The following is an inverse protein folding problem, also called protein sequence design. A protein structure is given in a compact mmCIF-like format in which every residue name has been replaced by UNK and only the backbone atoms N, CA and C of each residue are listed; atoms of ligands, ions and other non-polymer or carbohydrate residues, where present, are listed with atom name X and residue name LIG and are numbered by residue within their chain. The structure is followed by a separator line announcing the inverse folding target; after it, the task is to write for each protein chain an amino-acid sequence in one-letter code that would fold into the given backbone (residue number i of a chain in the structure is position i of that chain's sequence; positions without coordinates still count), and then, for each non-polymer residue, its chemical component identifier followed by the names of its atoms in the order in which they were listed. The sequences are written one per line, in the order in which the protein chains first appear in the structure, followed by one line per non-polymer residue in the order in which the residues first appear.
data_IF_988327365104
#
_entry.id   IF_988327365104
#
_cell.length_a   1.000
_cell.length_b   1.000
_cell.length_c   1.000
_cell.angle_alpha   90.00
_cell.angle_beta   90.00
_cell.angle_gamma   90.00
#
_symmetry.space_group_name_H-M   'P 1'
#
loop_
_entity.id
_entity.type
_entity.pdbx_description
1 polymer ?
#
# COMPACT_ATOMS: atom_id res chain seq x y z
N UNK A 1 -20.93 -4.03 7.23
CA UNK A 1 -19.80 -3.51 8.36
C UNK A 1 -19.94 -3.87 9.37
N UNK A 2 -18.47 -4.32 9.95
CA UNK A 2 -17.92 -5.05 10.98
C UNK A 2 -18.11 -3.65 12.35
N UNK A 3 -18.53 -3.60 13.59
CA UNK A 3 -18.19 -2.56 14.41
C UNK A 3 -16.88 -2.57 14.86
N UNK A 4 -15.87 -3.63 14.52
CA UNK A 4 -14.45 -3.28 14.34
C UNK A 4 -13.57 -2.46 13.47
N UNK A 5 -14.23 -2.47 12.55
CA UNK A 5 -13.77 -1.38 11.30
C UNK A 5 -14.34 -0.21 12.00
N UNK A 6 -15.56 0.40 12.18
CA UNK A 6 -15.77 1.54 12.43
C UNK A 6 -14.59 2.17 13.94
N UNK A 7 -14.54 1.08 15.14
CA UNK A 7 -13.86 1.29 16.12
C UNK A 7 -12.63 1.69 15.36
N UNK A 8 -11.50 0.76 14.52
CA UNK A 8 -10.44 1.23 14.05
C UNK A 8 -10.71 2.33 13.06
N UNK A 9 -11.51 2.73 12.78
CA UNK A 9 -11.79 4.39 11.57
C UNK A 9 -11.54 5.20 12.91
N UNK A 10 -12.42 5.16 13.96
CA UNK A 10 -12.69 6.11 14.94
C UNK A 10 -10.98 6.00 15.80
N UNK A 11 -10.30 5.47 16.06
CA UNK A 11 -8.81 5.29 16.63
C UNK A 11 -8.03 5.53 15.58
N UNK A 12 -8.49 5.98 14.31
CA UNK A 12 -7.40 6.47 13.31
C UNK A 12 -7.92 7.83 12.76
N UNK A 13 -8.63 8.63 14.08
CA UNK A 13 -8.80 9.83 13.74
C UNK A 13 -10.49 10.05 13.17
N UNK A 14 -10.95 9.37 13.00
CA UNK A 14 -12.66 8.84 12.72
C UNK A 14 -12.92 9.55 10.85
N UNK A 15 -13.58 9.33 10.32
CA UNK A 15 -14.46 9.56 9.06
C UNK A 15 -14.20 10.95 8.56
N UNK A 16 -14.72 11.94 9.17
CA UNK A 16 -15.13 13.23 9.11
C UNK A 16 -13.92 13.78 9.04
N UNK A 17 -12.74 13.43 9.91
CA UNK A 17 -11.45 14.37 9.56
C UNK A 17 -10.64 13.66 7.56
N UNK A 18 -10.84 11.97 8.22
CA UNK A 18 -10.09 11.43 6.79
C UNK A 18 -11.23 11.88 5.46
N UNK A 19 -12.33 12.55 5.36
CA UNK A 19 -12.73 13.68 4.32
C UNK A 19 -12.29 14.41 4.06
N UNK A 20 -11.73 15.38 4.67
CA UNK A 20 -11.18 16.81 4.23
C UNK A 20 -9.70 16.56 4.05
N UNK A 21 -8.78 15.37 4.11
CA UNK A 21 -7.63 15.16 3.54
C UNK A 21 -7.51 14.57 2.59
N UNK A 22 -7.02 14.97 1.37
CA UNK A 22 -6.90 14.37 0.07
C UNK A 22 -4.91 14.13 -0.43
N UNK A 23 -4.41 14.37 0.07
CA UNK A 23 -3.23 13.98 0.43
C UNK A 23 -2.00 13.39 1.96
N UNK A 24 -1.92 11.95 1.61
CA UNK A 24 -0.47 11.61 2.83
C UNK A 24 0.51 11.83 2.24
N UNK A 25 1.84 12.47 3.24
CA UNK A 25 3.11 12.63 3.21
C UNK A 25 3.66 11.53 4.09
N UNK A 26 4.44 10.89 3.41
CA UNK A 26 5.08 9.47 4.46
C UNK A 26 6.59 9.90 3.94
N UNK A 27 7.61 9.55 5.55
CA UNK A 27 9.11 9.05 5.01
C UNK A 27 9.06 7.48 5.75
N UNK A 28 9.86 6.93 4.51
CA UNK A 28 10.15 5.25 5.15
C UNK A 28 11.57 5.03 4.50
N UNK A 29 11.99 3.56 5.28
CA UNK A 29 12.89 3.03 5.02
C UNK A 29 12.40 1.38 4.58
N UNK A 30 12.51 1.02 3.70
CA UNK A 30 12.28 -0.34 3.51
C UNK A 30 13.41 -1.17 3.31
N UNK A 31 13.92 -2.29 4.05
CA UNK A 31 14.95 -3.16 4.23
C UNK A 31 14.30 -4.64 4.34
N UNK A 32 15.26 -5.61 3.79
CA UNK A 32 14.78 -6.79 4.17
C UNK A 32 15.54 -7.81 2.56
N UNK A 33 14.95 -9.01 2.71
CA UNK A 33 15.43 -10.29 1.60
C UNK A 33 15.05 -9.96 0.46
N UNK A 34 13.74 -9.79 0.56
CA UNK A 34 13.35 -9.40 -0.56
C UNK A 34 13.47 -8.71 -2.08
N UNK A 35 14.42 -7.40 -1.59
CA UNK A 35 14.78 -6.27 -2.19
C UNK A 35 16.24 -7.06 -2.92
N UNK A 36 16.64 -8.06 -2.07
CA UNK A 36 17.96 -8.25 -2.61
C UNK A 36 17.30 -9.62 -3.39
N UNK A 37 16.51 -10.57 -3.30
CA UNK A 37 16.21 -11.05 -4.53
C UNK A 37 15.50 -10.80 -5.43
N UNK A 38 14.91 -9.64 -5.58
CA UNK A 38 14.67 -8.85 -6.68
C UNK A 38 15.47 -8.03 -7.66
N UNK A 39 16.66 -7.92 -7.14
CA UNK A 39 17.90 -7.16 -7.71
C UNK A 39 17.86 -5.65 -7.75
N UNK A 40 17.28 -5.25 -6.44
CA UNK A 40 17.53 -4.03 -5.99
C UNK A 40 18.05 -3.64 -4.39
N UNK A 41 18.79 -4.26 -4.02
CA UNK A 41 19.03 -3.86 -2.76
C UNK A 41 18.99 -2.24 -2.21
N UNK A 42 18.95 -1.86 -1.47
CA UNK A 42 18.40 -0.31 -1.34
C UNK A 42 17.76 0.17 -2.32
N UNK A 43 17.09 0.07 -3.00
CA UNK A 43 16.10 0.50 -3.95
C UNK A 43 15.36 1.49 -2.91
N UNK A 44 14.69 1.29 -1.81
CA UNK A 44 13.58 1.62 -0.68
C UNK A 44 14.70 2.12 0.35
N UNK A 45 15.80 2.52 0.51
CA UNK A 45 16.35 2.59 1.77
C UNK A 45 16.14 4.00 2.11
N UNK A 46 16.26 4.93 1.36
CA UNK A 46 15.58 6.47 1.78
C UNK A 46 14.21 7.17 0.47
N UNK A 47 13.11 7.00 1.17
CA UNK A 47 12.20 7.64 0.26
C UNK A 47 10.98 8.13 0.74
N UNK A 48 10.84 9.41 0.26
CA UNK A 48 9.46 9.86 0.51
C UNK A 48 8.38 9.25 -0.75
N UNK A 49 7.30 9.15 -0.08
CA UNK A 49 5.78 9.12 -0.74
C UNK A 49 4.79 9.95 -0.13
N UNK A 50 4.08 10.26 -1.72
CA UNK A 50 2.86 11.05 -1.54
C UNK A 50 1.71 9.81 -2.12
N UNK A 51 0.81 9.86 -1.46
CA UNK A 51 -0.29 9.15 -2.01
C UNK A 51 -1.41 9.93 -1.88
N UNK A 52 -2.41 9.66 -3.19
CA UNK A 52 -4.28 10.13 -2.75
C UNK A 52 -5.09 9.61 -1.88
N UNK A 53 -5.83 10.35 -0.80
CA UNK A 53 -6.95 9.49 -0.23
C UNK A 53 -8.05 9.76 -1.14
N UNK A 54 -7.71 9.96 -2.48
CA UNK A 54 -9.26 9.91 -3.25
C UNK A 54 -9.43 8.85 -4.21
N UNK A 55 -7.88 9.08 -4.80
CA UNK A 55 -8.17 7.91 -6.31
C UNK A 55 -6.57 7.04 -6.00
N UNK A 56 -6.70 5.71 -6.55
CA UNK A 56 -5.23 4.79 -6.28
C UNK A 56 -4.09 5.92 -7.03
N UNK A 57 -3.58 6.29 -6.31
CA UNK A 57 -2.18 6.90 -6.59
C UNK A 57 -1.06 6.80 -5.79
N UNK A 58 0.16 7.09 -5.86
CA UNK A 58 0.91 6.55 -4.93
C UNK A 58 2.29 7.21 -6.55
N UNK A 59 2.87 8.40 -5.23
CA UNK A 59 4.05 8.82 -6.07
C UNK A 59 5.12 8.91 -5.02
N UNK A 60 6.72 8.69 -5.31
CA UNK A 60 7.84 8.40 -4.54
C UNK A 60 9.08 9.19 -5.62
N UNK A 61 9.64 10.21 -4.27
CA UNK A 61 11.11 11.28 -4.30
C UNK A 61 11.69 11.13 -3.96
N UNK A 62 13.36 10.89 -4.25
CA UNK A 62 13.73 10.63 -5.59
C UNK A 62 13.29 8.97 -5.52
N UNK A 63 13.70 8.77 -6.90
CA UNK A 63 13.00 7.20 -7.31
C UNK A 63 14.36 6.62 -8.17
N UNK A 64 15.54 6.56 -7.39
CA UNK A 64 16.81 5.47 -8.19
C UNK A 64 17.77 6.44 -8.37
N UNK A 65 17.44 7.73 -8.99
CA UNK A 65 18.64 8.65 -9.23
C UNK A 65 18.23 9.80 -8.53
N UNK A 66 18.61 10.47 -8.70
CA UNK A 66 18.46 12.27 -8.01
C UNK A 66 17.46 12.76 -9.33
N UNK A 67 16.72 14.15 -9.02
CA UNK A 67 16.08 14.25 -10.37
C UNK A 67 15.11 13.62 -11.02
N UNK A 68 14.85 12.39 -10.36
CA UNK A 68 13.76 11.47 -10.71
C UNK A 68 12.31 11.29 -9.37
N UNK A 69 11.40 11.20 -10.09
CA UNK A 69 10.21 10.31 -9.75
C UNK A 69 9.57 9.31 -10.26
N UNK A 70 8.75 8.43 -9.22
CA UNK A 70 7.92 7.57 -10.13
C UNK A 70 6.60 8.13 -9.91
N UNK A 71 5.37 7.73 -10.71
CA UNK A 71 4.30 7.68 -10.27
C UNK A 71 3.36 6.05 -10.43
N UNK A 72 2.92 5.92 -9.82
CA UNK A 72 2.13 4.58 -9.45
C UNK A 72 0.01 4.97 -9.95
N UNK A 73 -0.40 4.60 -10.62
CA UNK A 73 -1.80 4.26 -10.68
C UNK A 73 -1.86 2.64 -11.01
N UNK A 74 -3.68 2.45 -10.86
CA UNK A 74 -3.75 0.83 -11.06
C UNK A 74 -3.38 0.43 -12.10
N UNK A 75 -3.62 1.67 -13.48
CA UNK A 75 -3.39 0.34 -14.91
C UNK A 75 -1.88 1.29 -15.66
N UNK A 76 -1.15 1.70 -15.14
CA UNK A 76 0.19 2.45 -15.02
C UNK A 76 1.18 2.83 -14.38
N UNK A 77 2.46 2.88 -15.10
CA UNK A 77 3.31 3.02 -14.34
C UNK A 77 4.59 4.23 -14.70
N UNK A 78 5.38 4.97 -14.41
CA UNK A 78 5.74 6.18 -15.15
C UNK A 78 6.82 6.80 -14.28
N UNK A 79 7.75 6.62 -14.97
CA UNK A 79 9.54 7.37 -14.00
C UNK A 79 9.42 8.45 -14.88
N UNK A 80 9.86 9.90 -13.82
CA UNK A 80 9.77 11.13 -14.92
C UNK A 80 10.57 12.00 -13.95
N UNK A 81 11.21 12.80 -14.94
CA UNK A 81 12.75 13.76 -14.17
C UNK A 81 11.73 14.81 -13.31
N UNK A 82 12.70 15.74 -12.74
CA UNK A 82 11.82 17.52 -12.21
C UNK A 82 11.62 18.39 -13.21
N UNK A 83 11.92 17.76 -14.60
CA UNK A 83 11.67 18.87 -15.69
C UNK A 83 10.54 18.56 -15.98
N UNK A 84 9.89 17.52 -15.99
CA UNK A 84 8.34 16.87 -16.63
C UNK A 84 8.08 16.22 -17.51
N UNK A 85 9.78 15.82 -18.19
CA UNK A 85 9.79 14.68 -18.88
C UNK A 85 9.47 13.61 -18.51
N UNK A 86 8.64 12.72 -19.47
CA UNK A 86 8.82 11.15 -19.11
C UNK A 86 9.89 10.45 -19.71
N UNK A 87 10.35 9.66 -19.05
CA UNK A 87 11.69 8.96 -18.89
C UNK A 87 11.40 7.39 -19.59
N UNK A 88 10.30 6.76 -18.51
CA UNK A 88 10.06 5.67 -19.11
C UNK A 88 8.10 5.61 -18.79
N UNK A 89 7.53 4.89 -18.72
CA UNK A 89 6.21 4.70 -18.99
C UNK A 89 5.62 2.79 -19.08
N UNK A 90 4.83 2.67 -17.92
CA UNK A 90 4.29 1.06 -18.70
C UNK A 90 2.70 1.06 -18.30
N UNK A 91 1.82 0.50 -18.90
CA UNK A 91 0.77 0.58 -19.43
C UNK A 91 0.25 -1.02 -18.95
N UNK A 92 -0.67 -1.02 -18.42
CA UNK A 92 -1.20 -2.89 -17.66
C UNK A 92 0.10 -3.41 -17.19
N UNK A 93 0.34 -2.43 -16.15
CA UNK A 93 1.74 -2.96 -14.94
C UNK A 93 1.53 -4.27 -14.59
N UNK A 94 0.49 -4.81 -14.05
CA UNK A 94 0.38 -5.82 -13.46
C UNK A 94 0.41 -7.36 -14.75
N UNK A 95 0.38 -7.07 -15.88
CA UNK A 95 0.01 -8.24 -16.77
C UNK A 95 1.76 -8.52 -16.92
N UNK A 96 2.53 -7.73 -16.66
CA UNK A 96 4.42 -8.00 -16.92
C UNK A 96 4.68 -9.09 -15.83
N UNK A 97 3.71 -9.46 -14.49
CA UNK A 97 3.90 -10.18 -13.35
C UNK A 97 3.90 -11.33 -13.51
N UNK A 98 3.13 -11.67 -14.88
CA UNK A 98 2.77 -13.31 -15.67
C UNK A 98 4.02 -14.02 -15.80
N UNK A 99 3.88 -15.35 -15.45
CA UNK A 99 4.51 -16.00 -15.32
C UNK A 99 6.45 -15.95 -13.95
N UNK A 100 6.09 -14.62 -13.70
CA UNK A 100 7.30 -14.69 -12.38
C UNK A 100 6.77 -15.70 -11.72
N UNK A 101 8.06 -15.97 -10.50
CA UNK A 101 8.10 -16.81 -9.78
C UNK A 101 9.02 -16.00 -8.15
N UNK A 102 9.31 -16.42 -7.34
CA UNK A 102 9.49 -15.49 -5.97
C UNK A 102 11.45 -15.17 -6.38
N UNK A 103 12.15 -15.86 -7.10
CA UNK A 103 12.89 -15.10 -7.58
C UNK A 103 13.27 -14.62 -8.72
N UNK A 104 12.07 -14.28 -9.70
CA UNK A 104 12.33 -13.27 -10.74
C UNK A 104 12.65 -12.07 -10.46
N UNK A 105 13.63 -12.02 -11.48
CA UNK A 105 14.14 -10.23 -10.80
C UNK A 105 12.98 -9.20 -11.45
N UNK A 106 13.12 -8.16 -10.70
CA UNK A 106 12.10 -7.02 -11.34
C UNK A 106 13.16 -5.93 -12.12
N UNK A 107 12.03 -5.18 -12.60
CA UNK A 107 13.05 -4.27 -13.77
C UNK A 107 12.38 -3.05 -12.81
N UNK A 108 12.70 -1.93 -12.96
CA UNK A 108 12.29 -0.76 -12.55
C UNK A 108 10.44 0.08 -11.72
N UNK A 109 10.50 -0.70 -13.29
CA UNK A 109 8.45 -0.28 -13.15
C UNK A 109 7.75 -1.22 -12.39
N UNK A 110 7.77 -3.04 -12.32
CA UNK A 110 8.29 -4.00 -11.12
C UNK A 110 7.55 -3.07 -10.11
N UNK A 111 8.93 -2.68 -9.73
CA UNK A 111 9.28 -1.74 -8.34
C UNK A 111 8.58 -0.71 -8.44
N UNK A 112 7.83 0.39 -9.63
CA UNK A 112 6.89 1.12 -8.96
C UNK A 112 6.02 0.75 -8.92
N UNK A 113 5.33 0.00 -9.85
CA UNK A 113 3.89 -1.34 -9.00
C UNK A 113 3.62 -1.51 -8.05
N UNK A 114 5.21 -2.71 -7.75
CA UNK A 114 4.66 -3.42 -6.37
C UNK A 114 4.19 -2.43 -4.88
N UNK A 115 5.42 -1.05 -5.32
CA UNK A 115 5.19 -0.22 -4.12
C UNK A 115 4.17 0.82 -4.28
N UNK A 116 3.82 0.92 -5.38
CA UNK A 116 2.95 1.96 -5.40
C UNK A 116 1.60 1.52 -4.94
N UNK A 117 0.92 0.73 -4.93
CA UNK A 117 -0.36 -0.15 -4.53
C UNK A 117 -0.01 -0.35 -2.92
N UNK A 118 1.06 -0.93 -2.64
CA UNK A 118 1.06 -1.50 -1.34
C UNK A 118 1.66 -0.35 -0.10
N UNK A 119 2.14 0.60 -0.41
CA UNK A 119 2.15 1.70 -0.44
C UNK A 119 0.79 2.93 0.38
N UNK A 120 -0.23 2.61 -1.11
CA UNK A 120 -1.23 3.66 -1.19
C UNK A 120 -2.18 2.66 -0.13
N UNK A 121 -2.45 1.54 -0.02
CA UNK A 121 -2.97 0.16 0.66
C UNK A 121 -2.63 0.39 2.21
N UNK A 122 -1.82 0.51 2.63
CA UNK A 122 -0.74 0.78 3.78
C UNK A 122 -1.30 2.00 4.18
N UNK A 123 -1.14 3.18 3.64
CA UNK A 123 -1.43 4.55 4.29
C UNK A 123 -2.69 4.95 4.39
N UNK A 124 -3.81 4.63 3.38
CA UNK A 124 -5.05 4.43 3.11
C UNK A 124 -5.83 3.20 4.59
N UNK A 125 -5.52 2.63 5.08
CA UNK A 125 -5.79 1.53 5.67
C UNK A 125 -6.44 2.16 7.21
N UNK A 126 -7.30 1.81 8.07
CA UNK A 126 -8.40 1.06 7.69
C UNK A 126 -9.52 2.22 6.87
N UNK A 127 -9.22 3.22 6.47
CA UNK A 127 -10.02 3.87 5.95
C UNK A 127 -10.94 3.54 4.36
N UNK A 128 -9.89 2.95 3.68
CA UNK A 128 -10.20 2.14 2.52
C UNK A 128 -11.14 0.92 2.66
N UNK A 129 -11.06 0.40 3.61
CA UNK A 129 -12.06 -0.80 3.63
C UNK A 129 -13.48 -0.35 3.99
N UNK A 130 -13.85 0.75 4.23
CA UNK A 130 -15.37 1.44 3.75
C UNK A 130 -15.24 2.29 2.42
N UNK A 131 -14.54 1.74 1.21
CA UNK A 131 -14.74 2.27 0.03
C UNK A 131 -15.74 1.24 -0.64
N UNK A 132 -16.49 1.15 -1.74
CA UNK A 132 -17.69 0.77 -2.19
C UNK A 132 -16.86 -0.83 -3.10
N UNK A 133 -17.19 -1.60 -2.58
CA UNK A 133 -16.88 -2.84 -3.45
C UNK A 133 -15.81 -4.63 -2.25
N UNK A 134 -15.61 -3.26 -1.54
CA UNK A 134 -14.90 -3.27 -0.22
C UNK A 134 -16.09 -4.69 0.71
N UNK A 135 -15.55 -5.90 1.03
CA UNK A 135 -16.40 -6.06 2.28
C UNK A 135 -15.34 -6.59 3.39
N UNK A 136 -15.80 -5.97 4.98
CA UNK A 136 -15.10 -6.59 5.81
C UNK A 136 -15.89 -7.07 6.88
N UNK A 137 -15.46 -8.33 7.71
CA UNK A 137 -15.90 -9.45 8.09
C UNK A 137 -15.20 -9.50 9.72
N UNK A 138 -15.81 -9.24 10.63
CA UNK A 138 -14.51 -9.80 12.08
C UNK A 138 -14.90 -11.50 12.11
N UNK A 139 -13.74 -12.04 12.52
CA UNK A 139 -13.05 -13.16 12.38
C UNK A 139 -12.92 -13.52 13.96
N UNK A 140 -13.04 -14.92 14.20
CA UNK A 140 -12.18 -15.36 15.03
C UNK A 140 -11.18 -14.75 15.72
N UNK A 141 -10.41 -14.58 17.23
CA UNK A 141 -9.89 -14.01 17.56
C UNK A 141 -8.02 -14.62 17.52
N UNK A 142 -7.40 -13.63 17.70
CA UNK A 142 -5.60 -14.37 17.54
C UNK A 142 -5.05 -14.63 18.76
N UNK A 143 -4.66 -15.16 19.39
CA UNK A 143 -3.51 -15.19 20.54
C UNK A 143 -2.38 -14.88 20.10
N UNK A 144 -1.54 -14.16 20.66
CA UNK A 144 -0.13 -14.30 20.38
C UNK A 144 -0.13 -13.35 21.54
N UNK A 145 1.57 -13.97 22.11
CA UNK A 145 2.19 -13.73 23.06
C UNK A 145 1.42 -13.35 24.48
N UNK A 146 0.47 -14.17 24.43
CA UNK A 146 -0.23 -13.98 25.92
C UNK A 146 -1.26 -12.66 25.57
N UNK A 147 -1.56 -12.50 24.45
CA UNK A 147 -2.40 -11.23 23.92
C UNK A 147 -3.62 -11.72 23.26
N UNK A 148 -4.95 -11.88 23.80
CA UNK A 148 -5.98 -11.44 22.39
C UNK A 148 -6.11 -10.81 21.66
N UNK A 149 -6.14 -10.78 20.26
CA UNK A 149 -6.15 -9.87 19.35
C UNK A 149 -7.67 -10.06 18.23
N UNK A 150 -8.42 -8.88 17.97
CA UNK A 150 -9.84 -8.54 17.07
C UNK A 150 -9.04 -8.93 15.77
N UNK A 151 -9.91 -9.49 15.35
CA UNK A 151 -9.36 -9.69 14.04
C UNK A 151 -10.30 -9.39 12.83
N UNK A 152 -10.01 -8.76 11.35
CA UNK A 152 -10.79 -8.35 10.48
C UNK A 152 -10.12 -8.97 9.60
N UNK A 153 -11.10 -10.16 8.62
CA UNK A 153 -11.01 -10.11 7.56
C UNK A 153 -11.21 -9.08 6.27
N UNK A 154 -10.85 -8.67 5.38
CA UNK A 154 -11.06 -7.89 4.33
C UNK A 154 -11.15 -8.62 2.51
N UNK A 155 -11.95 -8.74 2.03
CA UNK A 155 -11.75 -8.51 0.72
C UNK A 155 -12.07 -8.10 -0.33
N UNK A 156 -11.21 -7.37 -0.79
CA UNK A 156 -11.02 -6.34 -2.22
C UNK A 156 -11.90 -6.37 -2.95
N UNK A 157 -12.22 -4.92 -3.55
CA UNK A 157 -12.79 -5.64 -4.86
C UNK A 157 -12.53 -6.05 -6.06
N UNK A 158 -12.50 -6.56 -7.05
CA UNK A 158 -11.80 -6.44 -8.81
C UNK A 158 -11.39 -5.47 -9.00
N UNK A 159 -10.15 -5.45 -9.25
CA UNK A 159 -9.87 -3.95 -10.08
C UNK A 159 -8.97 -3.27 -9.01
N UNK A 160 -9.05 -3.66 -7.54
CA UNK A 160 -7.95 -2.73 -6.85
C UNK A 160 -6.57 -3.71 -6.83
N UNK A 161 -5.82 -2.86 -7.19
CA UNK A 161 -4.40 -3.79 -6.90
C UNK A 161 -3.88 -4.33 -5.92
N UNK A 162 -3.58 -5.33 -5.39
CA UNK A 162 -3.31 -6.05 -3.88
C UNK A 162 -2.85 -7.10 -4.00
N UNK A 163 -1.94 -7.64 -2.46
CA UNK A 163 -0.93 -8.79 -2.68
C UNK A 163 -1.92 -10.11 -2.96
N UNK A 164 -3.08 -10.07 -2.63
CA UNK A 164 -4.16 -11.03 -2.71
C UNK A 164 -5.42 -10.13 -2.56
N UNK A 165 -6.93 -11.50 -3.19
CA UNK A 165 -8.13 -10.69 -3.11
C UNK A 165 -8.69 -10.75 -1.99
N UNK A 166 -8.28 -11.82 -0.74
CA UNK A 166 -8.30 -11.54 0.47
C UNK A 166 -7.15 -11.79 1.43
N UNK A 167 -7.42 -10.46 2.29
CA UNK A 167 -6.56 -10.27 2.99
C UNK A 167 -6.71 -10.49 4.56
N UNK A 168 -6.07 -10.81 5.48
CA UNK A 168 -6.41 -10.83 6.82
C UNK A 168 -5.71 -9.60 7.43
N UNK A 169 -6.30 -8.47 7.93
CA UNK A 169 -5.70 -7.43 8.84
C UNK A 169 -6.02 -7.80 10.17
N UNK A 170 -5.33 -7.49 10.84
CA UNK A 170 -5.27 -7.66 12.50
C UNK A 170 -5.22 -5.94 13.08
N UNK A 171 -6.35 -5.62 13.99
CA UNK A 171 -6.65 -4.61 14.46
C UNK A 171 -6.29 -4.85 15.65
N UNK A 172 -5.07 -4.48 16.73
CA UNK A 172 -5.16 -4.67 18.32
C UNK A 172 -5.29 -3.07 18.48
N UNK A 173 -7.04 -3.38 19.07
CA UNK A 173 -8.03 -2.34 19.37
C UNK A 173 -8.39 -2.30 21.16
N UNK A 174 -7.10 -2.04 21.83
CA UNK A 174 -7.15 -2.42 23.32
C UNK A 174 -6.16 -2.43 24.00
N UNK A 175 -5.02 -1.78 24.13
CA UNK A 175 -4.14 -1.98 25.22
C UNK A 175 -4.60 -0.74 26.07
N UNK A 176 -5.18 -1.57 26.90
CA UNK A 176 -5.06 -1.26 28.55
C UNK A 176 -3.92 -0.54 28.68
N UNK A 177 -3.33 0.72 28.58
CA UNK A 177 -2.23 0.71 29.30
C UNK A 177 -3.03 0.48 30.82
N UNK A 178 -1.72 -0.61 31.36
CA UNK A 178 -1.79 -0.35 32.88
C UNK A 178 -0.50 -0.66 32.94
#
# INVERSE_FOLDING_TARGET
MSELLDLAIAAHGGWDRWEQINELKAHFHAEGTVWHVKQWPGAYADMHCSISTRKPHTEFTPFLKEGQHCVWEPDSTAIVADSGELIDKRENPRSFFEGHSIPTPWDEQHLVYFTGYAMWTYLTTPFLFRLPGFTSEEVEPWDENGETWRRLKVTFPEGVPSHSTQQGSVAKIGGSQR
#
